data_IF_161777113311
#
_entry.id   IF_161777113311
#
_cell.length_a   1.000
_cell.length_b   1.000
_cell.length_c   1.000
_cell.angle_alpha   90.00
_cell.angle_beta   90.00
_cell.angle_gamma   90.00
#
_symmetry.space_group_name_H-M   'P 1'
#
loop_
_entity.id
_entity.type
_entity.pdbx_description
1 polymer ?
#
# COMPACT_ATOMS: atom_id res chain seq x y z
N UNK A 1 -19.25 6.00 -11.94
CA UNK A 1 -19.19 5.47 -10.94
C UNK A 1 -17.97 5.46 -10.13
N UNK A 2 -17.95 6.36 -9.27
CA UNK A 2 -16.45 6.53 -8.45
C UNK A 2 -15.57 5.11 -8.09
N UNK A 3 -16.11 3.76 -8.21
CA UNK A 3 -15.03 3.29 -8.06
C UNK A 3 -14.44 2.42 -9.01
N UNK A 4 -14.80 3.35 -10.19
CA UNK A 4 -14.15 2.78 -11.44
C UNK A 4 -13.84 1.27 -11.40
N UNK A 5 -14.62 0.44 -11.68
CA UNK A 5 -14.87 -1.13 -11.49
C UNK A 5 -13.56 -1.51 -10.62
N UNK A 6 -13.57 -1.29 -9.81
CA UNK A 6 -12.70 -1.81 -8.25
C UNK A 6 -13.34 -2.63 -7.49
N UNK A 7 -14.70 -2.15 -7.63
CA UNK A 7 -15.05 -2.95 -6.29
C UNK A 7 -15.96 -4.08 -7.03
N UNK A 8 -15.52 -5.78 -6.13
CA UNK A 8 -16.36 -6.69 -6.17
C UNK A 8 -17.77 -6.71 -5.84
N UNK A 9 -18.43 -7.66 -5.56
CA UNK A 9 -20.06 -7.44 -4.88
C UNK A 9 -20.13 -6.91 -3.38
N UNK A 10 -19.36 -7.26 -2.72
CA UNK A 10 -18.67 -7.44 -1.03
C UNK A 10 -18.90 -6.15 -0.93
N UNK A 11 -17.85 -5.01 -1.80
CA UNK A 11 -17.55 -3.63 -1.11
C UNK A 11 -19.26 -2.84 -1.86
N UNK A 12 -19.14 -3.62 -2.89
CA UNK A 12 -20.76 -2.62 -3.69
C UNK A 12 -21.75 -2.59 -2.58
N UNK A 13 -21.75 -3.97 -2.20
CA UNK A 13 -23.15 -4.07 -1.07
C UNK A 13 -23.18 -3.34 -0.50
N UNK A 14 -21.87 -2.89 0.36
CA UNK A 14 -21.53 -1.98 1.37
C UNK A 14 -21.98 -0.54 1.19
N UNK A 15 -21.53 -0.58 -0.07
CA UNK A 15 -21.93 1.09 -0.10
C UNK A 15 -23.28 1.46 -0.74
N UNK A 16 -23.91 0.47 -1.44
CA UNK A 16 -25.65 0.54 -1.35
C UNK A 16 -25.99 0.79 0.09
N UNK A 17 -25.83 -0.10 1.05
CA UNK A 17 -26.16 -0.47 2.32
C UNK A 17 -25.93 1.35 2.78
N UNK A 18 -25.04 1.97 2.78
CA UNK A 18 -24.98 3.11 3.14
C UNK A 18 -25.59 4.32 2.69
N UNK A 19 -26.22 4.05 1.06
CA UNK A 19 -27.40 4.26 0.39
C UNK A 19 -28.70 4.20 1.14
N UNK A 20 -28.93 3.74 1.54
CA UNK A 20 -30.50 3.24 2.11
C UNK A 20 -30.66 1.75 1.71
N UNK A 21 -29.65 1.23 0.63
CA UNK A 21 -30.23 0.05 -0.84
C UNK A 21 -29.74 -1.53 0.19
N UNK A 22 -30.48 -1.80 0.43
CA UNK A 22 -30.08 -3.46 1.31
C UNK A 22 -30.44 -4.12 0.20
N UNK A 23 -29.12 -5.03 0.18
CA UNK A 23 -29.60 -6.10 -1.22
C UNK A 23 -28.68 -7.22 -0.67
N UNK A 24 -28.77 -8.42 -1.13
CA UNK A 24 -28.31 -9.55 -0.79
C UNK A 24 -26.81 -9.64 -1.90
N UNK A 25 -25.39 -10.45 -1.33
CA UNK A 25 -24.28 -10.67 -2.42
C UNK A 25 -25.11 -11.18 -3.89
N UNK A 26 -25.67 -11.93 -3.86
CA UNK A 26 -26.52 -13.16 -4.37
C UNK A 26 -27.41 -12.02 -5.54
N UNK A 27 -28.01 -11.16 -4.81
CA UNK A 27 -28.31 -10.22 -6.14
C UNK A 27 -27.73 -9.15 -6.60
N UNK A 28 -26.80 -8.74 -6.16
CA UNK A 28 -25.54 -7.79 -6.46
C UNK A 28 -24.76 -8.80 -7.25
N UNK A 29 -24.70 -10.18 -7.57
CA UNK A 29 -23.57 -10.82 -8.32
C UNK A 29 -24.70 -10.83 -9.90
N UNK A 30 -25.65 -11.41 -9.41
CA UNK A 30 -26.81 -11.56 -10.86
C UNK A 30 -26.71 -10.04 -11.74
N UNK A 31 -27.19 -8.66 -10.77
CA UNK A 31 -27.44 -7.64 -11.65
C UNK A 31 -25.85 -6.94 -12.25
N UNK A 32 -24.75 -7.74 -11.54
CA UNK A 32 -23.07 -7.51 -11.91
C UNK A 32 -23.09 -8.27 -13.37
N UNK A 33 -23.25 -9.09 -13.69
CA UNK A 33 -23.53 -10.80 -14.42
C UNK A 33 -24.15 -9.89 -15.48
N UNK A 34 -25.73 -9.42 -15.43
CA UNK A 34 -26.82 -9.44 -16.22
C UNK A 34 -26.29 -7.52 -17.36
N UNK A 35 -25.46 -6.93 -16.75
CA UNK A 35 -24.75 -5.68 -16.72
C UNK A 35 -22.98 -6.08 -17.50
N UNK A 36 -22.74 -7.35 -17.48
CA UNK A 36 -21.14 -7.61 -17.88
C UNK A 36 -20.49 -6.99 -16.76
N UNK A 37 -20.73 -6.54 -15.55
CA UNK A 37 -19.72 -5.60 -14.83
C UNK A 37 -18.81 -7.14 -14.05
N UNK A 38 -17.68 -6.32 -14.27
CA UNK A 38 -16.03 -7.25 -14.12
C UNK A 38 -15.52 -6.59 -13.23
N UNK A 39 -14.95 -6.95 -12.26
CA UNK A 39 -14.72 -6.51 -11.53
C UNK A 39 -12.42 -6.61 -11.62
N UNK A 40 -11.71 -5.50 -11.54
CA UNK A 40 -10.56 -5.75 -11.93
C UNK A 40 -9.72 -6.66 -11.20
N UNK A 41 -10.56 -7.60 -9.71
CA UNK A 41 -10.10 -8.27 -9.04
C UNK A 41 -10.12 -10.04 -9.91
N UNK A 42 -9.07 -10.64 -10.95
CA UNK A 42 -8.53 -11.54 -11.29
C UNK A 42 -8.10 -12.32 -10.07
N UNK A 43 -8.75 -13.32 -10.27
CA UNK A 43 -8.06 -14.64 -9.07
C UNK A 43 -6.92 -14.53 -9.19
N UNK A 44 -5.66 -14.32 -8.29
CA UNK A 44 -3.76 -14.64 -8.94
C UNK A 44 -3.95 -15.99 -8.11
N UNK A 45 -2.91 -16.82 -8.66
CA UNK A 45 -3.01 -17.77 -8.35
C UNK A 45 -2.08 -17.72 -7.34
N UNK A 46 -1.73 -18.65 -6.60
CA UNK A 46 -0.90 -18.76 -5.35
C UNK A 46 0.78 -19.31 -5.36
N UNK A 47 1.76 -18.87 -5.28
CA UNK A 47 3.05 -19.45 -5.33
C UNK A 47 3.56 -19.79 -3.82
N UNK A 48 3.60 -21.41 -3.84
CA UNK A 48 4.00 -21.43 -2.04
C UNK A 48 5.72 -21.04 -2.27
N UNK A 49 6.26 -20.31 -1.48
CA UNK A 49 7.57 -19.58 -1.25
C UNK A 49 8.49 -21.01 -0.30
N UNK A 50 9.47 -21.28 -0.71
CA UNK A 50 10.55 -21.37 0.14
C UNK A 50 11.27 -20.83 1.25
N UNK A 51 11.65 -21.64 2.48
CA UNK A 51 11.79 -21.10 3.36
C UNK A 51 13.47 -20.59 3.52
N UNK A 52 13.80 -19.47 3.34
CA UNK A 52 15.39 -19.28 3.79
C UNK A 52 15.60 -19.04 5.19
N UNK A 53 17.20 -19.65 5.87
CA UNK A 53 17.45 -19.19 7.15
C UNK A 53 18.22 -18.06 6.95
N UNK A 54 17.93 -16.76 7.33
CA UNK A 54 19.02 -15.61 7.67
C UNK A 54 19.20 -15.14 8.86
N UNK A 55 20.62 -15.01 9.05
CA UNK A 55 21.29 -14.41 10.35
C UNK A 55 21.56 -13.21 9.56
N UNK A 56 20.70 -11.97 10.19
CA UNK A 56 21.03 -10.27 9.70
C UNK A 56 20.53 -9.57 10.92
N UNK A 57 21.83 -8.44 10.91
CA UNK A 57 21.79 -7.92 12.31
C UNK A 57 20.86 -6.71 12.36
N UNK A 58 20.08 -6.70 12.06
CA UNK A 58 18.95 -5.95 12.08
C UNK A 58 17.50 -6.96 12.40
N UNK A 59 16.83 -6.99 13.49
CA UNK A 59 15.82 -8.32 13.97
C UNK A 59 14.76 -7.39 13.35
N UNK A 60 13.23 -8.56 13.23
CA UNK A 60 12.60 -8.73 12.13
C UNK A 60 11.70 -7.92 13.75
N UNK A 61 11.46 -6.43 14.27
CA UNK A 61 10.65 -6.12 15.39
C UNK A 61 9.41 -5.66 15.09
N UNK A 62 8.43 -5.53 14.01
CA UNK A 62 7.34 -6.06 13.56
C UNK A 62 6.64 -7.16 14.11
N UNK A 63 7.31 -8.26 13.61
CA UNK A 63 6.95 -9.69 14.14
C UNK A 63 5.19 -9.87 13.66
N UNK A 64 4.91 -9.49 12.64
CA UNK A 64 3.55 -9.64 11.83
C UNK A 64 2.26 -9.08 13.00
N UNK A 65 2.42 -7.89 14.01
CA UNK A 65 1.66 -7.01 14.44
C UNK A 65 1.42 -6.10 13.97
N UNK A 66 0.59 -6.35 12.61
CA UNK A 66 0.06 -5.78 11.87
C UNK A 66 -1.22 -4.60 12.36
N UNK A 67 -1.87 -5.30 13.32
CA UNK A 67 -3.16 -4.16 14.13
C UNK A 67 -2.17 -3.31 15.27
N UNK A 68 -2.23 -2.17 14.83
CA UNK A 68 -1.87 -0.78 15.73
C UNK A 68 -2.65 -0.05 16.40
N UNK A 69 -2.87 0.64 17.36
CA UNK A 69 -3.74 1.03 17.92
C UNK A 69 -3.65 2.72 17.81
N UNK A 70 -2.74 3.33 17.38
CA UNK A 70 -2.31 4.53 16.94
C UNK A 70 -1.83 5.01 16.02
N UNK A 71 -1.92 6.01 15.41
CA UNK A 71 -1.75 6.45 14.31
C UNK A 71 0.05 6.40 14.40
N UNK A 72 0.80 6.25 13.34
CA UNK A 72 1.64 6.63 13.05
C UNK A 72 2.89 5.92 13.92
N UNK A 73 2.59 5.30 14.94
CA UNK A 73 3.06 4.40 15.53
C UNK A 73 4.04 3.48 14.25
N UNK A 74 3.57 2.94 13.47
CA UNK A 74 4.42 1.99 12.75
C UNK A 74 3.88 2.60 11.24
N UNK A 75 5.15 2.38 10.38
CA UNK A 75 4.71 2.81 8.84
C UNK A 75 5.68 1.43 8.43
N UNK A 76 5.18 1.41 7.30
CA UNK A 76 5.75 -0.19 6.66
C UNK A 76 5.88 0.34 5.22
N UNK A 77 7.01 0.21 4.22
CA UNK A 77 6.97 0.37 3.05
C UNK A 77 7.76 -0.80 2.15
N UNK A 78 7.51 -0.71 0.96
CA UNK A 78 8.34 -1.21 -0.22
C UNK A 78 8.12 -0.62 -1.37
N UNK A 79 8.97 -1.33 -2.86
CA UNK A 79 9.23 -0.33 -3.52
C UNK A 79 8.34 -1.57 -5.10
N UNK A 80 8.22 -0.71 -6.01
CA UNK A 80 7.37 -1.61 -7.18
C UNK A 80 8.11 -0.72 -8.41
N UNK A 81 8.41 -1.74 -9.31
CA UNK A 81 8.65 -1.16 -11.14
C UNK A 81 7.72 -1.00 -11.67
N UNK A 82 7.41 0.53 -12.04
CA UNK A 82 6.00 0.45 -13.55
C UNK A 82 6.68 0.93 -14.96
N UNK A 83 6.30 0.28 -15.90
CA UNK A 83 6.48 0.42 -17.16
C UNK A 83 6.18 1.55 -17.49
N UNK A 84 7.15 2.73 -18.25
CA UNK A 84 6.67 3.78 -18.92
C UNK A 84 7.52 4.23 -20.04
N UNK A 85 6.79 3.82 -21.18
CA UNK A 85 7.28 4.32 -22.64
C UNK A 85 8.25 2.43 -22.58
N UNK A 86 9.20 2.63 -22.95
CA UNK A 86 10.17 1.75 -23.13
C UNK A 86 11.45 1.44 -21.38
N UNK A 87 11.04 2.08 -20.65
CA UNK A 87 12.01 2.53 -19.69
C UNK A 87 11.04 1.73 -18.28
N UNK A 88 11.46 1.30 -17.47
CA UNK A 88 11.57 1.41 -16.08
C UNK A 88 11.21 2.22 -15.29
N UNK A 89 10.65 2.44 -14.39
CA UNK A 89 10.48 3.47 -13.81
C UNK A 89 10.21 2.61 -12.40
N UNK A 90 9.99 2.99 -10.87
CA UNK A 90 10.12 2.63 -9.59
C UNK A 90 9.24 4.02 -8.84
N UNK A 91 8.25 3.13 -7.83
CA UNK A 91 7.00 3.63 -7.25
C UNK A 91 7.26 3.06 -5.73
N UNK A 92 7.97 4.52 -4.39
CA UNK A 92 7.65 3.76 -3.21
C UNK A 92 6.29 4.30 -2.75
N UNK A 93 6.00 3.59 -2.07
CA UNK A 93 4.65 3.84 -1.19
C UNK A 93 4.56 3.60 0.56
N UNK A 94 4.93 4.67 1.45
CA UNK A 94 5.08 4.27 2.98
C UNK A 94 3.41 4.46 3.21
N UNK A 95 2.83 3.01 4.03
CA UNK A 95 1.57 3.27 4.76
C UNK A 95 1.28 3.30 6.12
N UNK A 96 0.83 3.70 6.85
CA UNK A 96 0.11 3.42 8.06
C UNK A 96 -0.38 2.40 8.46
N UNK A 97 0.38 1.67 9.33
CA UNK A 97 -0.01 0.28 9.71
C UNK A 97 -1.85 0.67 10.58
N UNK A 98 -2.03 1.53 10.85
CA UNK A 98 -3.48 2.04 12.30
C UNK A 98 -4.18 1.92 11.34
N UNK A 99 -4.63 2.84 10.21
CA UNK A 99 -5.65 3.22 9.27
C UNK A 99 -5.40 2.58 7.84
N UNK A 100 -3.81 2.04 7.21
CA UNK A 100 -3.89 1.73 5.57
C UNK A 100 -3.53 3.15 4.87
N UNK A 101 -3.28 4.27 5.62
CA UNK A 101 -3.36 5.42 4.82
C UNK A 101 -2.15 5.20 4.26
N UNK A 102 -2.01 5.82 2.87
CA UNK A 102 -0.68 5.80 2.13
C UNK A 102 -0.47 7.17 2.26
N UNK A 103 1.05 7.31 3.33
CA UNK A 103 1.27 8.71 3.75
C UNK A 103 2.34 9.36 3.40
N UNK A 104 3.20 8.16 2.52
CA UNK A 104 4.65 8.89 2.09
C UNK A 104 4.52 8.54 0.21
N UNK A 105 5.27 8.98 -0.66
CA UNK A 105 5.32 8.75 -2.32
C UNK A 105 6.27 9.26 -2.77
N UNK A 106 7.02 8.63 -3.33
CA UNK A 106 7.89 8.88 -4.11
C UNK A 106 7.94 7.73 -5.82
N UNK A 107 8.04 8.57 -6.77
CA UNK A 107 8.63 8.43 -8.08
C UNK A 107 9.66 8.81 -8.88
N UNK A 108 10.26 7.31 -9.56
CA UNK A 108 12.11 7.94 -10.03
C UNK A 108 11.76 6.71 -11.10
N UNK A 109 13.36 7.24 -11.42
CA UNK A 109 13.77 6.08 -12.55
C UNK A 109 14.85 5.20 -12.21
N UNK A 110 15.28 5.23 -10.96
CA UNK A 110 16.12 4.08 -10.40
C UNK A 110 15.63 4.00 -9.13
N UNK A 111 16.02 2.35 -8.30
CA UNK A 111 16.09 2.02 -7.37
C UNK A 111 16.91 2.40 -6.39
N UNK A 112 16.49 3.21 -5.42
CA UNK A 112 17.67 4.14 -5.14
C UNK A 112 16.92 4.18 -3.34
N UNK A 113 18.11 3.98 -2.55
CA UNK A 113 17.80 4.86 -1.25
C UNK A 113 16.90 6.30 -1.08
N UNK A 114 17.62 6.73 -1.82
CA UNK A 114 17.19 8.24 -2.33
C UNK A 114 15.63 8.26 -2.75
N UNK A 115 15.20 7.68 -3.56
CA UNK A 115 13.76 7.12 -3.84
C UNK A 115 12.95 6.99 -2.38
N UNK A 116 13.62 6.43 -1.70
CA UNK A 116 12.83 5.71 -0.25
C UNK A 116 13.17 7.12 0.54
N UNK A 117 13.98 7.92 0.72
CA UNK A 117 14.09 9.10 1.69
C UNK A 117 13.24 10.18 0.97
N UNK A 118 12.94 10.55 -0.42
CA UNK A 118 12.07 11.81 -0.90
C UNK A 118 10.87 10.89 -0.79
N UNK A 119 10.65 9.48 -0.47
CA UNK A 119 9.16 9.11 0.16
C UNK A 119 8.95 9.56 1.58
N UNK A 120 9.58 9.30 2.38
CA UNK A 120 9.79 9.55 3.76
C UNK A 120 9.68 10.98 3.34
N UNK A 121 10.30 11.75 3.15
CA UNK A 121 10.14 13.63 2.98
C UNK A 121 8.80 13.56 2.34
N UNK A 122 8.05 13.24 1.94
CA UNK A 122 6.70 13.36 1.27
C UNK A 122 5.53 12.74 2.69
N UNK A 123 6.11 12.33 3.70
CA UNK A 123 4.70 12.52 4.75
C UNK A 123 4.24 14.01 5.24
N UNK A 124 3.08 13.83 5.34
CA UNK A 124 2.56 15.49 5.87
C UNK A 124 2.52 15.36 7.00
N UNK A 125 3.27 14.67 7.84
CA UNK A 125 3.14 14.11 9.15
C UNK A 125 4.41 14.50 10.17
N UNK A 126 3.91 14.74 11.27
CA UNK A 126 5.12 14.37 11.93
C UNK A 126 6.03 13.16 12.17
N UNK A 127 7.10 12.82 11.83
CA UNK A 127 7.85 11.53 11.56
C UNK A 127 8.54 11.57 13.64
N UNK A 128 8.14 12.04 14.21
CA UNK A 128 8.67 12.48 15.31
C UNK A 128 7.86 11.06 16.18
N UNK A 129 6.74 11.29 15.72
CA UNK A 129 5.23 10.33 15.93
C UNK A 129 5.86 8.91 15.68
N UNK A 130 6.45 8.34 14.82
CA UNK A 130 6.91 7.35 14.09
C UNK A 130 7.87 6.47 15.34
N UNK A 131 7.24 5.48 15.46
CA UNK A 131 8.12 4.53 16.65
C UNK A 131 8.89 3.43 15.97
N UNK A 132 8.57 3.50 14.60
CA UNK A 132 9.07 1.87 13.71
C UNK A 132 8.74 2.08 12.56
N UNK A 133 10.17 1.96 11.81
CA UNK A 133 9.99 1.76 10.42
C UNK A 133 10.32 0.25 10.11
N UNK A 134 9.50 -0.60 9.02
CA UNK A 134 9.34 -1.71 8.59
C UNK A 134 9.55 -1.59 6.70
N UNK A 135 10.75 -2.71 6.58
CA UNK A 135 10.90 -2.85 5.07
C UNK A 135 11.19 -4.20 4.98
N UNK A 136 11.00 -4.59 3.76
CA UNK A 136 12.22 -5.87 3.07
C UNK A 136 13.43 -5.74 3.61
N UNK A 137 14.46 -6.45 3.03
CA UNK A 137 16.25 -5.97 3.04
C UNK A 137 16.34 -5.93 1.93
N UNK A 138 15.84 -5.09 0.92
CA UNK A 138 16.56 -4.24 -0.45
C UNK A 138 17.53 -3.05 0.10
N UNK A 139 18.35 -3.41 -0.83
CA UNK A 139 19.36 -2.70 -0.61
C UNK A 139 19.16 -1.09 -0.38
N UNK A 140 18.06 -0.53 -1.29
CA UNK A 140 17.29 0.50 -1.30
C UNK A 140 16.91 1.02 0.38
N UNK A 141 16.39 -0.08 1.05
CA UNK A 141 16.32 0.57 2.58
C UNK A 141 17.72 0.21 3.40
N UNK A 142 18.24 -1.09 2.91
CA UNK A 142 19.23 -1.37 4.03
C UNK A 142 20.79 -1.06 3.52
N UNK A 143 20.53 0.53 4.11
CA UNK A 143 21.86 1.37 4.01
C UNK A 143 22.15 2.33 5.21
N UNK A 144 23.04 3.22 5.02
CA UNK A 144 23.51 4.15 5.68
C UNK A 144 22.63 5.47 5.53
N UNK A 145 22.40 5.76 4.57
CA UNK A 145 21.46 6.98 4.03
C UNK A 145 20.17 7.04 4.83
N UNK A 146 19.40 5.65 5.05
CA UNK A 146 18.42 5.49 5.61
C UNK A 146 18.15 5.07 7.04
N UNK A 147 19.57 4.92 7.50
CA UNK A 147 19.63 5.02 8.76
C UNK A 147 20.05 6.48 9.65
N UNK A 148 20.54 7.15 8.95
CA UNK A 148 20.89 8.74 9.39
C UNK A 148 19.37 9.21 9.15
N UNK A 149 18.53 8.91 8.04
CA UNK A 149 17.65 9.93 8.06
C UNK A 149 16.61 9.21 9.37
N UNK A 150 16.34 7.74 9.61
CA UNK A 150 15.95 7.26 10.63
C UNK A 150 16.25 7.88 12.08
N UNK A 151 17.55 7.49 12.21
CA UNK A 151 17.98 8.32 13.70
C UNK A 151 17.83 9.74 13.88
N UNK A 152 17.72 10.20 13.11
CA UNK A 152 17.81 12.08 12.79
C UNK A 152 16.07 12.47 13.49
N UNK A 153 15.43 11.29 13.65
CA UNK A 153 14.19 11.48 14.03
C UNK A 153 13.62 9.84 15.07
N UNK A 154 14.06 9.94 15.22
CA UNK A 154 14.57 8.77 16.54
C UNK A 154 13.57 7.44 16.50
N UNK A 155 13.35 7.66 14.79
CA UNK A 155 12.99 5.94 14.79
C UNK A 155 13.27 4.77 14.69
N UNK A 156 12.85 4.02 15.12
CA UNK A 156 13.48 2.39 15.04
C UNK A 156 13.42 1.73 13.72
N UNK A 157 14.24 0.98 13.50
CA UNK A 157 14.35 0.27 11.86
C UNK A 157 14.38 -1.15 12.26
N UNK A 158 13.16 -1.76 11.59
CA UNK A 158 13.07 -3.09 11.26
C UNK A 158 12.48 -3.93 10.36
N UNK A 159 13.69 -4.39 9.83
CA UNK A 159 13.55 -5.37 8.30
C UNK A 159 13.14 -7.06 8.60
N UNK A 160 12.38 -7.13 7.56
CA UNK A 160 11.68 -8.58 7.38
C UNK A 160 12.85 -9.51 7.37
N UNK A 161 12.36 -11.15 7.84
CA UNK A 161 12.98 -11.97 7.57
C UNK A 161 13.50 -12.24 6.13
N UNK A 162 15.03 -12.82 5.81
CA UNK A 162 15.09 -13.03 4.58
C UNK A 162 13.97 -14.32 3.59
N UNK A 163 13.70 -14.43 2.80
CA UNK A 163 12.60 -15.06 2.22
C UNK A 163 11.00 -15.45 3.21
N UNK A 164 10.86 -14.55 3.81
CA UNK A 164 9.68 -14.49 4.60
C UNK A 164 8.36 -13.33 4.07
N UNK A 165 7.57 -13.53 3.08
CA UNK A 165 7.26 -12.90 2.86
C UNK A 165 5.84 -11.92 3.32
N UNK A 166 5.80 -12.92 4.33
CA UNK A 166 4.59 -12.49 5.12
C UNK A 166 4.40 -11.39 6.17
N UNK A 167 6.11 -11.29 6.41
CA UNK A 167 6.74 -10.33 7.53
C UNK A 167 6.25 -8.77 7.24
N UNK A 168 6.14 -8.22 5.81
CA UNK A 168 5.85 -7.24 5.20
C UNK A 168 4.07 -7.47 4.59
N UNK A 169 4.10 -8.38 4.90
CA UNK A 169 2.19 -8.52 4.01
C UNK A 169 1.46 -7.75 3.93
N UNK A 170 1.47 -6.69 4.68
CA UNK A 170 0.66 -5.02 4.79
C UNK A 170 1.04 -4.22 3.39
N UNK A 171 1.93 -3.61 3.66
CA UNK A 171 2.62 -3.49 2.12
C UNK A 171 2.76 -4.49 0.73
N UNK A 172 3.45 -5.56 1.03
CA UNK A 172 2.42 -6.62 -0.24
C UNK A 172 1.41 -6.24 -0.70
N UNK A 173 0.40 -6.45 0.09
CA UNK A 173 -1.26 -6.61 -0.10
C UNK A 173 -1.51 -5.34 -0.70
N UNK A 174 -0.71 -4.09 0.13
CA UNK A 174 -1.14 -2.28 -0.88
C UNK A 174 -0.86 -2.61 -2.22
N UNK A 175 0.47 -3.20 -2.60
CA UNK A 175 1.23 -2.89 -3.96
C UNK A 175 0.44 -3.97 -4.86
N UNK A 176 0.06 -4.96 -4.29
CA UNK A 176 -0.83 -5.84 -5.01
C UNK A 176 -2.45 -5.51 -5.68
N UNK A 177 -2.84 -4.32 -4.66
CA UNK A 177 -3.82 -3.62 -5.17
C UNK A 177 -3.49 -2.48 -5.86
N UNK A 178 -2.84 -1.70 -5.69
CA UNK A 178 -2.02 -0.60 -6.30
C UNK A 178 -1.75 -1.30 -7.97
N UNK A 179 -1.30 -2.05 -8.04
CA UNK A 179 -1.05 -3.02 -9.64
C UNK A 179 -2.05 -2.99 -9.79
N UNK A 180 -3.23 -4.07 -9.26
CA UNK A 180 -4.61 -4.32 -10.23
C UNK A 180 -5.88 -3.57 -10.14
N UNK A 181 -5.46 -2.18 -8.99
CA UNK A 181 -6.40 -1.15 -9.24
C UNK A 181 -5.77 -0.26 -9.93
N UNK A 182 -4.48 0.06 -10.57
CA UNK A 182 -4.31 1.21 -11.19
C UNK A 182 -3.21 1.02 -12.13
N UNK A 183 -1.83 0.24 -12.04
CA UNK A 183 -0.87 0.18 -12.64
C UNK A 183 -1.42 -0.60 -14.13
N UNK A 184 -2.11 -1.77 -13.86
CA UNK A 184 -2.46 -3.17 -15.05
C UNK A 184 -4.06 -2.01 -15.79
N UNK A 185 -4.31 -0.94 -15.31
CA UNK A 185 -5.31 -0.41 -16.27
C UNK A 185 -5.14 1.01 -16.49
N UNK A 186 -3.42 1.35 -16.83
CA UNK A 186 -3.24 2.42 -17.45
C UNK A 186 -2.25 2.24 -18.27
N UNK A 187 -1.81 3.21 -18.86
CA UNK A 187 -0.58 3.24 -19.79
C UNK A 187 0.25 4.23 -19.46
N UNK A 188 1.41 4.60 -19.14
CA UNK A 188 1.98 5.85 -19.16
C UNK A 188 3.32 6.19 -20.00
N UNK A 189 3.40 7.11 -20.35
CA UNK A 189 4.03 7.91 -21.67
C UNK A 189 5.68 9.05 -20.86
N UNK A 190 4.82 9.35 -19.72
CA UNK A 190 6.50 9.79 -18.93
C UNK A 190 6.33 9.49 -17.34
N UNK A 191 7.26 10.32 -16.98
CA UNK A 191 7.63 9.93 -15.32
C UNK A 191 6.76 11.13 -14.59
N UNK A 192 6.66 12.43 -15.54
CA UNK A 192 5.66 13.31 -14.89
C UNK A 192 4.14 12.73 -14.98
N UNK A 193 3.41 11.77 -15.82
CA UNK A 193 2.36 11.52 -16.27
C UNK A 193 2.14 10.27 -15.09
N UNK A 194 3.15 9.20 -14.75
CA UNK A 194 3.27 8.44 -14.45
C UNK A 194 3.07 9.22 -12.36
N UNK A 195 3.52 10.02 -12.09
CA UNK A 195 3.91 11.11 -10.77
C UNK A 195 2.45 11.46 -10.39
N UNK A 196 1.96 11.95 -11.48
CA UNK A 196 0.30 12.70 -11.20
C UNK A 196 -0.42 11.59 -10.80
N UNK A 197 -0.16 10.99 -11.75
CA UNK A 197 -1.63 9.81 -11.86
C UNK A 197 -1.28 8.89 -10.39
N UNK A 198 0.06 8.64 -10.00
CA UNK A 198 0.31 7.80 -8.98
C UNK A 198 -0.47 8.71 -7.78
N UNK A 199 -0.07 10.21 -7.50
CA UNK A 199 -0.64 10.83 -6.63
C UNK A 199 -1.56 11.04 -6.61
N UNK A 200 -2.92 11.01 -7.68
CA UNK A 200 -4.63 10.96 -7.85
C UNK A 200 -4.89 9.48 -7.22
N UNK A 201 -4.09 8.10 -7.56
CA UNK A 201 -4.48 7.15 -6.91
C UNK A 201 -4.29 7.05 -5.23
N UNK A 202 -3.03 7.21 -5.14
CA UNK A 202 -2.80 7.54 -3.46
C UNK A 202 -4.20 8.46 -3.15
N UNK A 203 -4.56 9.70 -3.27
CA UNK A 203 -5.63 10.29 -2.98
C UNK A 203 -7.17 9.38 -2.63
N UNK A 204 -7.12 8.89 -4.06
CA UNK A 204 -8.47 8.22 -4.25
C UNK A 204 -8.58 7.11 -3.25
N UNK A 205 -6.94 6.00 -2.88
CA UNK A 205 -6.81 5.04 -2.00
C UNK A 205 -7.11 5.60 -0.50
N UNK A 206 -7.49 6.91 0.04
CA UNK A 206 -6.69 7.66 1.26
C UNK A 206 -8.93 8.20 1.10
N UNK A 207 -8.82 8.53 0.57
CA UNK A 207 -10.51 9.34 0.71
C UNK A 207 -11.51 8.58 0.59
N UNK A 208 -11.42 7.79 -0.32
CA UNK A 208 -12.81 7.16 -1.38
C UNK A 208 -12.60 5.53 -0.89
N UNK A 209 -11.57 4.59 -1.44
CA UNK A 209 -11.12 3.78 -1.02
C UNK A 209 -11.72 3.04 0.07
N UNK A 210 -12.84 1.92 0.62
CA UNK A 210 -12.94 1.35 1.15
C UNK A 210 -12.52 0.40 1.63
N UNK A 211 -12.15 0.10 3.12
CA UNK A 211 -11.19 -1.09 3.26
C UNK A 211 -12.01 -1.97 4.11
N UNK A 212 -11.43 -3.22 3.86
CA UNK A 212 -12.30 -4.26 4.67
C UNK A 212 -11.95 -4.51 5.99
N UNK A 213 -10.30 -4.49 6.37
CA UNK A 213 -9.63 -4.64 7.62
C UNK A 213 -10.01 -2.67 8.63
N UNK A 214 -10.62 -2.28 7.43
CA UNK A 214 -10.97 -1.34 8.49
C UNK A 214 -12.68 -0.91 8.93
N UNK A 215 -13.35 -2.11 8.85
CA UNK A 215 -14.63 -2.28 8.83
C UNK A 215 -15.65 -1.28 7.64
N UNK A 216 -15.09 -1.22 6.69
CA UNK A 216 -15.48 -0.59 5.31
C UNK A 216 -15.36 0.60 5.12
N UNK A 217 -14.53 1.48 6.32
CA UNK A 217 -13.99 2.94 6.68
C UNK A 217 -13.14 3.06 5.30
N UNK A 218 -13.00 4.62 5.03
CA UNK A 218 -12.01 4.72 4.31
C UNK A 218 -10.79 5.35 5.50
N UNK A 219 -9.46 5.28 4.53
CA UNK A 219 -8.43 5.26 5.62
C UNK A 219 -8.09 6.79 5.99
N UNK A 220 -8.91 7.70 5.72
CA UNK A 220 -8.84 9.13 6.24
C UNK A 220 -10.07 8.90 7.24
N UNK A 221 -11.68 8.12 7.08
CA UNK A 221 -12.25 8.68 8.08
C UNK A 221 -11.81 7.60 9.02
N UNK A 222 -11.33 6.40 9.07
CA UNK A 222 -10.73 5.43 10.09
C UNK A 222 -9.50 6.50 11.02
N UNK A 223 -9.05 7.26 10.26
CA UNK A 223 -7.65 8.28 11.43
C UNK A 223 -8.33 9.87 12.20
N UNK A 224 -9.97 10.04 11.90
CA UNK A 224 -10.83 10.95 11.72
C UNK A 224 -11.13 10.14 13.20
N UNK A 225 -11.76 8.64 13.29
CA UNK A 225 -12.50 8.64 14.03
C UNK A 225 -11.56 8.09 15.42
N UNK A 226 -9.97 8.12 15.46
CA UNK A 226 -9.29 7.58 16.61
C UNK A 226 -9.13 8.67 17.53
#
# INVERSE_FOLDING_TARGET
LESQSRYGARKIKQCLATDGIILSRRRIRRIMKRLNLVSVYQQASFKPYAKGKNEAPIPNLLDRQFYQEKPLEVIVTDLTYVRVGQRWAYVCLIIDLFNREIIGVSVGWQKTAELVKQAIQSIPYALTKVNLFHSDRGKEFDNQLIDEVLEAFGITRSLSQAGCPYDNAVAESTYRFFKLEFIHQETFHSLKELTLKTKNYVHWWNHHRIHGSLNYQTPIAKRVTA
#
